data_IF_609198085763
#
_entry.id   IF_609198085763
#
_cell.length_a   1.000
_cell.length_b   1.000
_cell.length_c   1.000
_cell.angle_alpha   90.00
_cell.angle_beta   90.00
_cell.angle_gamma   90.00
#
_symmetry.space_group_name_H-M   'P 1'
#
loop_
_entity.id
_entity.type
_entity.pdbx_description
1 polymer ?
#
# COMPACT_ATOMS: atom_id res chain seq x y z
N UNK A 1 13.90 -24.99 6.34
CA UNK A 1 12.45 -25.33 6.57
C UNK A 1 12.13 -26.68 6.89
N UNK A 2 10.97 -26.84 7.52
CA UNK A 2 10.67 -28.75 7.52
C UNK A 2 9.63 -28.71 6.73
N UNK A 3 9.94 -30.02 6.42
CA UNK A 3 8.54 -30.65 5.18
C UNK A 3 7.82 -29.87 5.03
N UNK A 4 7.07 -29.98 6.86
CA UNK A 4 5.75 -30.00 7.03
C UNK A 4 5.18 -28.19 6.77
N UNK A 5 5.96 -27.65 7.31
CA UNK A 5 5.90 -26.11 7.41
C UNK A 5 6.22 -25.91 5.95
N UNK A 6 6.86 -26.50 4.98
CA UNK A 6 7.03 -26.00 3.88
C UNK A 6 6.01 -26.45 3.26
N UNK A 7 5.09 -27.86 3.20
CA UNK A 7 3.64 -28.00 2.42
C UNK A 7 2.60 -27.02 3.01
N UNK A 8 2.72 -26.50 4.26
CA UNK A 8 1.58 -25.40 4.82
C UNK A 8 1.88 -23.86 4.14
N UNK A 9 3.41 -23.89 3.76
CA UNK A 9 3.11 -22.61 3.19
C UNK A 9 2.92 -22.61 1.58
N UNK A 10 2.89 -23.82 0.65
CA UNK A 10 2.42 -23.85 -0.54
C UNK A 10 1.05 -23.91 -0.47
N UNK A 11 0.64 -24.77 0.63
CA UNK A 11 -1.47 -24.44 0.44
C UNK A 11 -1.77 -23.25 1.05
N UNK A 12 -1.35 -22.44 1.56
CA UNK A 12 -1.48 -21.35 1.68
C UNK A 12 -1.46 -20.34 0.76
N UNK A 13 -0.17 -20.50 -0.31
CA UNK A 13 0.05 -19.46 -1.41
C UNK A 13 -0.88 -19.94 -2.16
N UNK A 14 -1.30 -20.90 -2.57
CA UNK A 14 -2.04 -21.60 -3.27
C UNK A 14 -3.74 -20.68 -3.16
N UNK A 15 -4.04 -20.66 -2.07
CA UNK A 15 -4.63 -20.09 -1.82
C UNK A 15 -5.15 -18.34 -2.35
N UNK A 16 -3.61 -17.71 -1.72
CA UNK A 16 -3.94 -16.94 -1.93
C UNK A 16 -3.51 -16.02 -3.27
N UNK A 17 -2.97 -16.88 -4.47
CA UNK A 17 -3.05 -17.04 -5.40
C UNK A 17 -4.58 -17.08 -5.95
N UNK A 18 -4.99 -18.23 -5.86
CA UNK A 18 -6.37 -17.95 -6.40
C UNK A 18 -7.63 -16.79 -5.50
N UNK A 19 -6.28 -15.81 -4.96
CA UNK A 19 -7.16 -15.18 -4.53
C UNK A 19 -6.77 -13.54 -5.29
N UNK A 20 -5.82 -13.79 -6.11
CA UNK A 20 -4.94 -13.07 -6.98
C UNK A 20 -4.08 -11.99 -5.76
N UNK A 21 -3.54 -12.82 -4.73
CA UNK A 21 -2.76 -12.05 -4.28
C UNK A 21 -0.72 -12.66 -4.52
N UNK A 22 -0.32 -12.32 -5.16
CA UNK A 22 1.43 -12.99 -5.34
C UNK A 22 2.04 -12.58 -4.21
N UNK A 23 2.09 -13.24 -2.87
CA UNK A 23 3.09 -13.31 -1.31
C UNK A 23 4.30 -14.35 -1.60
N UNK A 24 5.28 -13.70 -1.48
CA UNK A 24 6.54 -14.49 -1.09
C UNK A 24 6.57 -16.13 0.04
N UNK A 25 7.11 -17.01 -0.51
CA UNK A 25 7.16 -18.09 0.69
C UNK A 25 7.78 -17.83 1.76
N UNK A 26 8.58 -16.88 1.61
CA UNK A 26 9.38 -16.80 2.99
C UNK A 26 8.28 -15.57 3.79
N UNK A 27 7.29 -14.67 3.03
CA UNK A 27 6.74 -13.57 3.92
C UNK A 27 5.21 -14.72 4.24
N UNK A 28 5.05 -15.52 3.82
CA UNK A 28 4.19 -16.88 4.61
C UNK A 28 4.47 -17.70 5.49
N UNK A 29 5.90 -17.97 5.37
CA UNK A 29 6.69 -18.66 6.32
C UNK A 29 6.89 -18.07 7.89
N UNK A 30 7.23 -16.62 7.39
CA UNK A 30 7.30 -15.53 8.63
C UNK A 30 6.38 -15.33 9.54
N UNK A 31 5.17 -14.90 8.75
CA UNK A 31 3.93 -15.02 9.09
C UNK A 31 3.19 -16.00 10.46
N UNK A 32 3.58 -16.85 9.13
CA UNK A 32 3.02 -18.55 10.31
C UNK A 32 3.53 -18.22 11.39
N UNK A 33 5.06 -18.20 11.77
CA UNK A 33 5.69 -18.53 13.29
C UNK A 33 5.96 -17.22 13.65
N UNK A 34 5.15 -16.13 13.43
CA UNK A 34 4.96 -15.44 14.25
C UNK A 34 3.30 -15.57 14.70
N UNK A 35 2.37 -15.72 14.15
CA UNK A 35 0.93 -15.93 14.94
C UNK A 35 1.33 -16.92 15.23
N UNK A 36 1.87 -18.45 15.20
CA UNK A 36 1.95 -19.38 15.64
C UNK A 36 3.34 -19.66 15.89
N UNK A 37 4.19 -19.90 16.84
CA UNK A 37 5.47 -20.46 17.28
C UNK A 37 5.18 -21.86 16.89
N UNK A 38 4.06 -22.46 17.46
CA UNK A 38 4.09 -23.69 18.18
C UNK A 38 3.37 -24.36 16.91
N UNK A 39 3.07 -24.16 15.40
CA UNK A 39 2.75 -24.65 14.31
C UNK A 39 2.56 -26.12 13.94
N UNK A 40 3.15 -26.48 14.60
CA UNK A 40 3.36 -28.33 14.71
C UNK A 40 2.17 -29.09 15.33
N UNK A 41 1.72 -28.55 16.30
CA UNK A 41 0.60 -29.21 17.10
C UNK A 41 -0.58 -28.55 17.34
N UNK A 42 -0.87 -26.80 16.98
CA UNK A 42 -2.09 -26.26 17.13
C UNK A 42 -2.59 -26.04 15.62
N UNK A 43 -2.08 -26.85 14.28
CA UNK A 43 -2.41 -26.46 12.71
C UNK A 43 -3.89 -26.62 12.94
N UNK A 44 -4.85 -25.95 12.46
CA UNK A 44 -6.09 -26.14 12.35
C UNK A 44 -6.70 -25.47 10.83
N UNK A 45 -8.09 -26.31 10.67
CA UNK A 45 -7.91 -24.96 9.40
C UNK A 45 -8.34 -23.41 9.75
N UNK A 46 -8.92 -23.22 10.57
CA UNK A 46 -9.38 -21.86 11.41
C UNK A 46 -8.11 -21.16 11.67
N UNK A 47 -6.73 -21.98 12.13
CA UNK A 47 -5.20 -21.45 12.19
C UNK A 47 -4.90 -20.78 10.79
N UNK A 48 -5.02 -21.86 9.95
CA UNK A 48 -5.06 -21.37 8.01
C UNK A 48 -6.08 -19.89 7.62
N UNK A 49 -6.97 -20.03 7.71
CA UNK A 49 -7.59 -19.22 7.47
C UNK A 49 -7.04 -17.76 8.28
N UNK A 50 -6.90 -18.00 9.39
CA UNK A 50 -6.44 -16.56 9.97
C UNK A 50 -4.86 -15.96 10.00
N UNK A 51 -4.26 -16.88 9.11
CA UNK A 51 -2.75 -16.77 8.91
C UNK A 51 -3.15 -15.88 7.19
N UNK A 52 -4.25 -16.47 6.48
CA UNK A 52 -4.77 -15.82 5.06
C UNK A 52 -5.27 -14.70 5.49
N UNK A 53 -6.17 -14.28 6.26
CA UNK A 53 -6.77 -12.83 6.74
C UNK A 53 -5.52 -12.24 7.51
N UNK A 54 -4.58 -12.89 8.24
CA UNK A 54 -3.84 -11.45 8.50
C UNK A 54 -2.66 -10.98 7.34
N UNK A 55 -2.50 -12.07 6.43
CA UNK A 55 -1.80 -11.54 5.25
C UNK A 55 -1.98 -10.79 4.38
N UNK A 56 -3.69 -11.19 4.26
CA UNK A 56 -4.50 -10.44 3.08
C UNK A 56 -4.74 -8.87 4.02
N UNK A 57 -4.88 -8.81 5.05
CA UNK A 57 -5.25 -7.40 6.04
C UNK A 57 -3.37 -6.59 5.96
N UNK A 58 -2.05 -7.45 5.97
CA UNK A 58 -1.14 -6.43 5.85
C UNK A 58 -0.64 -6.10 4.36
N UNK A 59 -1.53 -6.73 3.19
CA UNK A 59 -1.34 -6.69 2.18
C UNK A 59 -2.50 -5.42 1.86
N UNK A 60 -3.36 -5.19 2.63
CA UNK A 60 -4.34 -3.88 2.48
C UNK A 60 -3.98 -3.06 3.10
N UNK A 61 -3.02 -3.17 4.23
CA UNK A 61 -3.01 -1.81 5.21
C UNK A 61 -1.39 -1.10 4.82
N UNK A 62 -0.52 -2.03 3.76
CA UNK A 62 0.57 -1.77 3.07
C UNK A 62 0.08 -1.19 1.86
N UNK A 63 -1.57 -1.02 1.64
CA UNK A 63 -2.14 -0.04 0.71
C UNK A 63 -3.10 1.07 1.25
N UNK A 64 -2.76 1.49 2.66
CA UNK A 64 -3.48 2.45 2.95
C UNK A 64 -2.38 2.79 4.16
N UNK A 65 -1.35 3.26 4.17
CA UNK A 65 -0.39 4.26 5.05
C UNK A 65 -0.83 5.72 4.93
N UNK A 66 -2.05 6.07 4.97
CA UNK A 66 -2.43 7.80 5.03
C UNK A 66 -3.75 8.26 6.09
N UNK A 67 -2.65 8.74 6.91
CA UNK A 67 -3.47 9.33 8.33
C UNK A 67 -5.13 8.82 8.46
N UNK A 68 -5.82 8.60 9.68
CA UNK A 68 -6.78 8.68 9.74
C UNK A 68 -6.52 10.19 10.55
N UNK A 69 -7.34 11.06 10.49
CA UNK A 69 -7.48 12.49 11.38
C UNK A 69 -8.60 12.20 12.40
N UNK A 70 -8.30 12.50 13.87
CA UNK A 70 -9.15 11.84 14.74
C UNK A 70 -10.44 12.79 14.67
N UNK A 71 -11.48 12.31 14.97
CA UNK A 71 -12.71 12.61 15.25
C UNK A 71 -13.30 14.03 15.76
N UNK A 72 -13.74 14.98 15.09
CA UNK A 72 -13.93 16.36 15.49
C UNK A 72 -15.35 16.04 15.92
N UNK A 73 -15.59 16.87 17.25
CA UNK A 73 -16.77 17.10 17.97
C UNK A 73 -16.99 17.98 17.34
N UNK A 74 -18.02 18.52 16.83
CA UNK A 74 -18.75 19.88 16.47
C UNK A 74 -20.03 20.06 18.25
N UNK A 75 -19.66 20.93 19.22
CA UNK A 75 -20.53 21.62 19.96
C UNK A 75 -20.13 22.73 20.27
N UNK A 76 -20.17 24.11 20.16
CA UNK A 76 -20.01 25.82 19.99
C UNK A 76 -20.26 26.13 21.81
N UNK A 77 -20.18 26.99 22.09
CA UNK A 77 -19.31 28.51 21.93
C UNK A 77 -18.78 28.84 23.41
N UNK A 78 -17.62 29.98 23.68
CA UNK A 78 -17.43 31.05 24.22
C UNK A 78 -16.78 31.59 25.32
N UNK A 79 -15.19 31.17 25.76
CA UNK A 79 -15.05 32.48 26.68
C UNK A 79 -13.24 33.13 26.54
N UNK A 80 -13.50 34.02 26.27
CA UNK A 80 -11.83 34.48 26.53
C UNK A 80 -11.98 34.91 27.67
N UNK A 81 -10.36 34.98 28.95
CA UNK A 81 -9.62 36.21 28.33
C UNK A 81 -8.37 36.10 29.01
N UNK A 82 -8.00 37.31 27.64
CA UNK A 82 -6.37 38.09 28.30
C UNK A 82 -5.14 37.36 29.04
N UNK A 83 -4.25 37.47 28.11
CA UNK A 83 -2.72 38.21 28.29
C UNK A 83 -1.68 37.35 29.30
N UNK A 84 -0.63 37.57 28.80
CA UNK A 84 0.49 38.17 29.11
C UNK A 84 1.78 38.16 28.35
N UNK A 85 2.40 39.32 27.72
CA UNK A 85 3.36 39.59 27.02
C UNK A 85 4.98 38.75 28.18
N UNK A 86 5.74 38.44 27.64
CA UNK A 86 7.16 39.14 28.14
C UNK A 86 8.07 39.00 26.65
N UNK A 87 8.29 39.48 26.22
CA UNK A 87 9.74 39.76 25.58
C UNK A 87 10.82 39.88 26.58
N UNK A 88 12.48 39.47 25.94
CA UNK A 88 13.65 40.23 26.48
C UNK A 88 14.06 40.54 25.37
N UNK A 89 14.34 41.48 24.84
CA UNK A 89 15.15 43.25 24.98
C UNK A 89 16.61 43.12 24.30
N UNK A 90 17.08 43.67 23.58
CA UNK A 90 18.57 43.92 23.17
C UNK A 90 19.40 44.72 23.93
N UNK A 91 20.47 44.62 24.49
CA UNK A 91 21.21 46.00 24.60
C UNK A 91 22.26 45.66 23.83
N UNK A 92 22.63 47.19 22.81
CA UNK A 92 23.19 47.85 22.83
C UNK A 92 24.42 48.20 23.80
N UNK A 93 25.88 48.73 23.54
CA UNK A 93 26.34 49.43 23.01
C UNK A 93 27.92 49.28 23.37
N UNK A 94 28.91 49.42 22.53
CA UNK A 94 30.11 50.34 22.83
C UNK A 94 31.29 50.63 21.23
N UNK A 95 30.98 52.12 20.57
CA UNK A 95 31.66 52.05 20.04
C UNK A 95 33.63 52.44 20.70
N UNK A 96 34.46 51.82 19.91
CA UNK A 96 35.52 53.17 20.01
C UNK A 96 36.76 52.50 18.96
N UNK A 97 36.67 53.52 18.15
CA UNK A 97 38.48 54.01 17.39
C UNK A 97 38.72 53.03 16.21
N UNK A 98 39.13 53.88 15.30
CA UNK A 98 39.76 53.50 13.80
C UNK A 98 41.33 54.06 14.46
N UNK A 99 41.57 52.93 13.95
CA UNK A 99 43.45 52.78 13.27
C UNK A 99 43.39 52.62 12.25
N UNK A 100 44.60 53.50 11.46
CA UNK A 100 44.75 53.15 9.91
C UNK A 100 46.44 52.04 10.19
N UNK A 101 45.96 51.23 9.02
CA UNK A 101 46.75 50.80 8.52
C UNK A 101 47.27 50.75 7.54
N UNK A 102 47.63 51.41 6.79
CA UNK A 102 49.09 51.19 5.81
C UNK A 102 49.15 50.67 4.73
N UNK A 103 48.61 51.14 3.56
CA UNK A 103 49.20 50.07 2.22
C UNK A 103 50.66 49.96 2.35
N UNK A 104 51.31 48.68 2.36
CA UNK A 104 52.39 48.77 2.21
C UNK A 104 52.78 47.12 1.57
N UNK A 105 52.93 47.99 -0.32
CA UNK A 105 53.45 46.28 -1.00
C UNK A 105 54.26 45.12 -0.46
N UNK A 106 53.84 44.24 -0.34
CA UNK A 106 55.27 43.24 -1.07
C UNK A 106 54.51 42.20 -1.76
N UNK A 107 55.44 42.62 -2.83
CA UNK A 107 55.26 41.58 -4.32
C UNK A 107 55.64 40.13 -3.34
N UNK A 108 55.09 39.17 -3.59
CA UNK A 108 54.87 37.86 -3.20
C UNK A 108 55.10 37.56 -4.52
N UNK A 109 56.06 36.85 -5.09
CA UNK A 109 56.34 36.16 -6.08
C UNK A 109 55.62 34.28 -5.95
N UNK A 110 54.51 34.50 -5.98
CA UNK A 110 53.79 33.25 -5.78
C UNK A 110 53.95 32.72 -7.17
N UNK A 111 54.25 32.03 -7.13
CA UNK A 111 54.50 30.45 -8.52
C UNK A 111 52.71 30.54 -8.54
N UNK A 112 51.91 30.31 -9.92
CA UNK A 112 50.77 29.48 -9.65
C UNK A 112 50.83 28.35 -8.73
N UNK A 113 49.72 27.77 -8.12
CA UNK A 113 50.00 26.43 -7.60
C UNK A 113 49.34 26.03 -8.72
N UNK A 114 49.79 24.80 -9.44
CA UNK A 114 48.88 23.91 -10.91
C UNK A 114 47.86 23.20 -9.93
N UNK A 115 46.82 24.05 -10.65
CA UNK A 115 46.09 23.43 -9.56
C UNK A 115 45.64 22.52 -10.71
N UNK A 116 45.74 21.08 -9.89
CA UNK A 116 45.31 19.59 -10.00
C UNK A 116 44.10 19.92 -10.42
N UNK A 117 42.83 20.22 -11.49
CA UNK A 117 41.78 19.78 -11.30
C UNK A 117 41.22 18.50 -11.88
N UNK A 118 41.23 18.09 -10.25
CA UNK A 118 40.81 16.39 -10.34
C UNK A 118 40.33 16.52 -8.69
N UNK A 119 39.70 16.98 -7.61
CA UNK A 119 39.66 17.09 -6.92
C UNK A 119 37.87 16.45 -6.57
N UNK A 120 37.73 14.71 -6.72
CA UNK A 120 36.76 14.25 -6.69
C UNK A 120 36.28 14.64 -5.16
N UNK A 121 35.20 14.63 -5.10
CA UNK A 121 34.59 14.92 -3.32
C UNK A 121 33.51 13.64 -3.18
N UNK A 122 34.06 12.76 -2.31
CA UNK A 122 33.87 11.26 -2.13
C UNK A 122 32.39 11.50 -0.74
N UNK A 123 31.30 11.05 -0.76
CA UNK A 123 30.18 11.21 0.15
C UNK A 123 29.54 10.24 0.53
N UNK A 124 29.82 9.47 1.50
CA UNK A 124 29.31 8.39 2.38
C UNK A 124 27.78 8.03 2.03
N UNK A 125 27.26 7.03 2.08
CA UNK A 125 26.01 6.68 2.04
C UNK A 125 24.89 6.92 2.95
N UNK A 126 25.38 7.23 4.16
CA UNK A 126 24.75 7.65 5.24
C UNK A 126 24.50 9.37 4.90
N UNK A 127 25.63 9.71 4.45
CA UNK A 127 25.41 11.36 4.72
C UNK A 127 24.46 11.37 3.31
N UNK A 128 24.97 10.62 1.95
CA UNK A 128 23.25 11.10 0.90
C UNK A 128 22.11 10.46 1.30
N UNK A 129 21.72 9.67 2.24
CA UNK A 129 20.59 9.06 3.18
C UNK A 129 20.21 10.48 3.90
N UNK A 130 21.00 10.93 4.61
CA UNK A 130 20.80 12.09 5.63
C UNK A 130 20.38 13.46 4.86
N UNK A 131 20.83 13.59 3.80
CA UNK A 131 20.44 14.56 2.74
C UNK A 131 19.53 14.48 1.51
N UNK A 132 18.74 13.04 1.11
CA UNK A 132 17.88 12.66 0.73
C UNK A 132 16.57 12.90 1.28
N UNK A 133 16.77 12.57 2.57
CA UNK A 133 15.99 12.77 3.84
C UNK A 133 15.17 14.24 3.83
N UNK A 134 16.41 15.20 3.95
CA UNK A 134 16.05 16.82 4.47
C UNK A 134 15.64 17.29 2.80
N UNK A 135 16.37 16.77 1.51
CA UNK A 135 15.54 17.54 0.69
C UNK A 135 14.12 16.96 0.35
N UNK A 136 13.83 15.93 0.37
CA UNK A 136 12.64 15.51 0.38
C UNK A 136 11.86 15.84 0.79
N UNK A 137 12.20 16.17 2.38
CA UNK A 137 10.98 16.93 2.98
C UNK A 137 10.60 18.72 2.88
N UNK A 138 12.11 19.00 2.36
CA UNK A 138 12.03 20.48 1.51
C UNK A 138 11.80 20.51 0.30
N UNK A 139 11.05 19.53 -0.25
CA UNK A 139 10.32 19.38 -1.70
C UNK A 139 9.07 18.86 -1.01
N UNK A 140 8.43 19.23 0.02
CA UNK A 140 7.31 18.87 0.24
C UNK A 140 6.73 16.84 0.08
N UNK A 141 7.56 16.12 0.14
CA UNK A 141 7.91 15.03 0.45
C UNK A 141 8.14 14.29 1.62
N UNK A 142 7.39 13.20 1.95
CA UNK A 142 7.54 12.70 3.87
C UNK A 142 8.49 11.30 2.64
N UNK A 143 9.75 11.15 2.58
CA UNK A 143 10.10 9.31 1.92
C UNK A 143 10.48 9.17 3.85
N UNK A 144 10.15 7.59 3.88
CA UNK A 144 10.57 6.64 4.81
C UNK A 144 12.08 6.42 4.57
N UNK A 145 12.73 5.71 5.60
CA UNK A 145 14.37 5.67 5.88
C UNK A 145 14.39 4.36 4.95
N UNK A 146 13.99 3.40 4.56
CA UNK A 146 13.83 2.80 3.51
C UNK A 146 14.20 3.31 2.27
N UNK A 147 13.28 4.32 1.65
CA UNK A 147 13.00 5.10 0.55
C UNK A 147 14.38 6.00 0.12
N UNK A 148 14.46 6.59 1.41
CA UNK A 148 15.59 7.52 1.40
C UNK A 148 16.81 6.52 1.07
N UNK A 149 17.25 5.68 1.48
CA UNK A 149 18.09 4.26 1.01
C UNK A 149 18.26 4.24 -0.32
N UNK A 150 16.96 3.77 -1.21
CA UNK A 150 16.55 3.38 -2.56
C UNK A 150 17.15 4.50 -2.73
N UNK A 151 16.64 6.01 -2.91
CA UNK A 151 16.92 6.93 -3.32
C UNK A 151 18.87 7.41 -3.16
N UNK A 152 19.05 7.18 -2.55
CA UNK A 152 20.90 7.78 -2.03
C UNK A 152 21.31 6.31 -2.81
N UNK A 153 21.25 5.08 -2.74
CA UNK A 153 21.89 4.32 -3.59
C UNK A 153 21.75 4.85 -4.97
N UNK A 154 20.93 5.62 -5.71
CA UNK A 154 21.12 5.92 -6.99
C UNK A 154 21.43 6.93 -7.64
N UNK A 155 22.33 7.79 -6.40
CA UNK A 155 23.01 8.86 -6.67
C UNK A 155 24.74 8.52 -6.25
N UNK A 156 25.21 9.28 -7.06
CA UNK A 156 26.90 9.15 -7.40
C UNK A 156 27.70 9.52 -6.19
N UNK A 157 28.48 8.52 -5.59
CA UNK A 157 29.58 8.71 -4.43
C UNK A 157 30.76 9.59 -4.71
N UNK A 158 30.92 10.21 -5.94
CA UNK A 158 31.63 10.43 -6.48
C UNK A 158 31.14 11.74 -7.58
N UNK A 159 31.41 13.03 -7.11
CA UNK A 159 31.26 14.23 -7.86
C UNK A 159 32.58 15.66 -7.60
N UNK A 160 31.96 16.20 -8.61
CA UNK A 160 33.34 17.05 -9.17
C UNK A 160 32.92 18.36 -8.80
N UNK A 161 31.28 18.61 -8.22
CA UNK A 161 30.99 20.02 -7.66
C UNK A 161 29.80 20.04 -7.19
N UNK A 162 29.33 20.71 -5.62
CA UNK A 162 28.35 20.04 -5.01
C UNK A 162 27.17 21.18 -5.96
N UNK A 163 27.37 21.99 -6.12
CA UNK A 163 25.86 22.04 -7.08
C UNK A 163 25.20 21.32 -8.26
N UNK A 164 26.56 20.53 -8.77
CA UNK A 164 25.76 19.31 -9.95
C UNK A 164 25.29 18.20 -9.03
N UNK A 165 25.75 17.49 -7.53
CA UNK A 165 25.56 16.69 -6.56
C UNK A 165 24.19 17.01 -6.03
N UNK A 166 23.86 18.49 -5.79
CA UNK A 166 22.47 18.60 -5.37
C UNK A 166 21.61 18.59 -6.19
N UNK A 167 21.73 18.49 -7.65
CA UNK A 167 21.07 18.46 -8.30
C UNK A 167 20.49 17.09 -8.92
N UNK A 168 21.71 16.28 -8.93
CA UNK A 168 21.32 14.83 -8.95
C UNK A 168 20.66 13.98 -8.05
N UNK A 169 20.46 14.75 -7.05
CA UNK A 169 20.10 14.77 -5.52
C UNK A 169 18.59 14.61 -5.91
N UNK A 170 18.25 15.79 -6.08
CA UNK A 170 17.04 16.15 -6.55
C UNK A 170 16.63 15.57 -7.57
N UNK A 171 16.85 15.44 -8.50
CA UNK A 171 16.77 14.90 -9.81
C UNK A 171 16.63 13.23 -9.08
N UNK A 172 16.92 12.71 -8.33
CA UNK A 172 17.16 11.36 -7.81
C UNK A 172 15.67 11.27 -7.16
N UNK A 173 15.41 11.76 -6.48
CA UNK A 173 14.16 12.08 -5.77
C UNK A 173 12.98 12.40 -6.47
N UNK A 174 12.90 13.08 -7.14
CA UNK A 174 12.09 13.43 -8.35
C UNK A 174 11.53 12.33 -9.54
N UNK A 175 12.83 11.78 -9.58
CA UNK A 175 12.17 10.74 -10.07
C UNK A 175 11.73 9.32 -9.81
N UNK A 176 12.01 8.78 -8.36
CA UNK A 176 11.44 8.34 -7.69
C UNK A 176 10.08 8.72 -7.19
N UNK A 177 9.82 9.67 -7.15
CA UNK A 177 8.22 10.22 -6.65
C UNK A 177 7.08 9.76 -7.57
N UNK A 178 8.26 10.35 -8.74
CA UNK A 178 7.26 10.05 -10.09
C UNK A 178 7.40 8.82 -10.88
N UNK A 179 7.92 7.95 -10.18
CA UNK A 179 7.59 6.51 -10.14
C UNK A 179 6.85 5.95 -9.23
N UNK A 180 6.68 6.12 -8.47
CA UNK A 180 5.82 5.52 -6.89
C UNK A 180 4.54 6.42 -7.40
N UNK A 181 4.49 7.37 -7.97
CA UNK A 181 2.90 7.99 -8.57
C UNK A 181 2.12 7.36 -9.43
N UNK A 182 3.57 6.70 -10.48
CA UNK A 182 3.40 6.32 -11.97
C UNK A 182 2.29 4.49 -11.29
N UNK A 183 3.24 3.95 -10.38
CA UNK A 183 3.06 3.01 -9.65
C UNK A 183 1.65 3.04 -8.90
N UNK A 184 0.93 3.85 -8.24
CA UNK A 184 -0.28 4.37 -7.75
C UNK A 184 -1.04 4.06 -8.66
N UNK A 185 -1.50 5.01 -9.85
CA UNK A 185 -1.99 5.23 -10.92
C UNK A 185 -2.38 3.89 -11.50
N UNK A 186 -1.66 3.19 -11.86
CA UNK A 186 -1.32 1.65 -12.78
C UNK A 186 -2.33 1.15 -11.75
N UNK A 187 -1.97 0.96 -10.14
CA UNK A 187 -2.79 0.03 -9.31
C UNK A 187 -4.10 0.52 -9.21
N UNK A 188 -4.88 1.87 -9.33
CA UNK A 188 -5.80 2.02 -9.13
C UNK A 188 -6.68 1.88 -10.37
N UNK A 189 -6.09 2.07 -11.79
CA UNK A 189 -6.67 1.40 -13.33
C UNK A 189 -7.00 0.35 -12.96
N UNK A 190 -6.24 -0.71 -12.48
CA UNK A 190 -6.11 -1.95 -12.27
C UNK A 190 -7.33 -2.69 -11.31
N UNK A 191 -7.14 -2.09 -10.28
CA UNK A 191 -8.60 -2.11 -9.04
C UNK A 191 -9.38 -1.50 -9.58
N UNK A 192 -9.78 -0.32 -10.82
CA UNK A 192 -11.02 -0.22 -11.56
C UNK A 192 -11.56 -1.03 -12.18
N UNK A 193 -10.57 -2.09 -13.01
CA UNK A 193 -11.31 -3.00 -14.05
C UNK A 193 -11.79 -4.14 -13.15
N UNK A 194 -10.94 -4.36 -12.25
CA UNK A 194 -10.92 -5.37 -11.37
C UNK A 194 -12.46 -5.42 -10.85
N UNK A 195 -12.72 -4.23 -10.73
CA UNK A 195 -13.95 -4.05 -9.85
C UNK A 195 -15.36 -3.97 -11.02
N UNK A 196 -15.05 -3.41 -11.84
CA UNK A 196 -16.09 -3.44 -13.09
C UNK A 196 -16.10 -4.96 -13.30
N UNK A 197 -15.39 -5.63 -13.94
CA UNK A 197 -15.31 -7.32 -14.31
C UNK A 197 -15.75 -7.90 -13.16
N UNK A 198 -15.81 -7.57 -11.86
CA UNK A 198 -16.49 -8.51 -11.05
C UNK A 198 -18.27 -7.96 -10.70
N UNK A 199 -18.32 -6.97 -11.01
CA UNK A 199 -19.65 -6.28 -10.99
C UNK A 199 -20.66 -6.84 -12.20
N UNK A 200 -19.82 -7.34 -13.07
CA UNK A 200 -20.64 -7.75 -14.56
C UNK A 200 -20.35 -9.21 -14.18
N UNK A 201 -19.50 -9.80 -13.72
CA UNK A 201 -19.41 -11.47 -13.48
C UNK A 201 -21.07 -11.40 -12.42
N UNK A 202 -20.84 -10.61 -11.44
CA UNK A 202 -22.16 -10.82 -10.99
C UNK A 202 -23.52 -10.79 -11.36
N UNK A 203 -23.10 -9.79 -11.84
CA UNK A 203 -24.71 -9.73 -12.78
C UNK A 203 -25.23 -10.52 -13.91
N UNK A 204 -24.03 -11.36 -14.37
CA UNK A 204 -24.45 -12.64 -15.13
C UNK A 204 -24.74 -13.47 -14.44
N UNK A 205 -24.72 -14.13 -13.42
CA UNK A 205 -24.60 -14.83 -12.51
C UNK A 205 -25.64 -14.81 -11.84
N UNK A 206 -26.32 -13.96 -11.55
CA UNK A 206 -27.31 -13.42 -11.23
C UNK A 206 -29.10 -13.55 -11.86
N UNK A 207 -28.51 -13.05 -13.70
CA UNK A 207 -29.29 -13.32 -14.58
C UNK A 207 -29.40 -14.79 -15.09
N UNK A 208 -28.52 -15.68 -15.00
CA UNK A 208 -28.04 -17.16 -14.78
C UNK A 208 -28.58 -18.00 -14.02
N UNK A 209 -29.14 -17.62 -12.63
CA UNK A 209 -29.42 -18.12 -11.29
C UNK A 209 -30.95 -17.91 -11.56
N UNK A 210 -31.79 -16.33 -12.23
CA UNK A 210 -32.99 -16.17 -12.36
C UNK A 210 -33.53 -17.08 -13.14
N UNK A 211 -33.02 -17.42 -14.66
CA UNK A 211 -33.25 -17.98 -15.87
C UNK A 211 -32.80 -19.39 -15.23
N UNK A 212 -32.64 -19.67 -14.05
CA UNK A 212 -32.63 -21.42 -13.94
C UNK A 212 -33.76 -21.74 -13.25
N UNK A 213 -34.13 -20.98 -12.20
CA UNK A 213 -34.89 -20.92 -11.31
C UNK A 213 -36.80 -21.09 -11.97
N UNK A 214 -36.76 -19.91 -13.26
CA UNK A 214 -37.49 -20.08 -14.03
C UNK A 214 -38.13 -21.03 -14.81
N UNK A 215 -36.90 -21.98 -15.80
CA UNK A 215 -37.20 -23.24 -15.55
C UNK A 215 -37.66 -24.47 -14.94
N UNK A 216 -36.97 -24.50 -13.84
CA UNK A 216 -37.12 -25.51 -12.57
C UNK A 216 -38.98 -25.26 -12.30
N UNK A 217 -39.10 -23.97 -12.27
CA UNK A 217 -40.98 -24.19 -11.84
C UNK A 217 -41.49 -24.19 -12.58
N UNK A 218 -41.24 -23.78 -14.34
CA UNK A 218 -42.11 -24.09 -15.40
C UNK A 218 -42.31 -25.67 -15.36
N UNK A 219 -40.56 -26.14 -15.15
CA UNK A 219 -40.62 -28.03 -15.15
C UNK A 219 -41.84 -28.31 -14.20
N UNK A 220 -41.75 -28.15 -12.96
CA UNK A 220 -42.42 -28.68 -11.42
C UNK A 220 -44.07 -28.39 -12.06
N UNK A 221 -44.12 -27.60 -12.57
CA UNK A 221 -45.84 -26.86 -12.79
C UNK A 221 -46.13 -27.97 -13.87
N UNK A 222 -45.11 -28.09 -15.17
CA UNK A 222 -45.13 -29.00 -15.84
C UNK A 222 -46.23 -30.38 -15.54
N UNK A 223 -44.76 -31.08 -14.44
CA UNK A 223 -45.27 -32.14 -13.64
C UNK A 223 -46.59 -32.04 -12.82
N UNK A 224 -46.67 -31.17 -11.93
CA UNK A 224 -47.84 -31.14 -11.24
C UNK A 224 -48.96 -31.33 -12.12
N UNK A 225 -49.15 -30.69 -13.41
CA UNK A 225 -50.35 -30.76 -14.10
C UNK A 225 -50.85 -32.09 -14.96
N UNK A 226 -49.39 -32.97 -15.11
CA UNK A 226 -49.32 -34.14 -15.68
C UNK A 226 -49.99 -35.30 -14.46
N UNK A 227 -49.74 -34.96 -13.21
CA UNK A 227 -50.04 -35.72 -12.04
C UNK A 227 -51.37 -35.24 -11.82
N UNK A 228 -52.20 -33.87 -11.97
CA UNK A 228 -53.28 -33.77 -11.51
C UNK A 228 -54.13 -34.58 -12.42
N UNK A 229 -53.65 -34.36 -14.12
CA UNK A 229 -54.26 -35.17 -15.37
C UNK A 229 -54.54 -36.39 -14.82
N UNK A 230 -53.43 -37.33 -14.59
CA UNK A 230 -53.33 -38.72 -14.47
C UNK A 230 -54.27 -39.27 -13.17
N UNK A 231 -54.39 -38.36 -12.01
CA UNK A 231 -55.35 -38.65 -11.06
C UNK A 231 -56.44 -38.49 -11.36
N UNK A 232 -56.72 -37.37 -12.06
CA UNK A 232 -57.93 -37.04 -12.73
C UNK A 232 -58.62 -38.14 -13.72
N UNK A 233 -57.92 -38.67 -13.93
CA UNK A 233 -58.36 -40.20 -15.32
C UNK A 233 -58.51 -41.27 -14.40
N UNK A 234 -57.44 -41.16 -13.41
CA UNK A 234 -57.85 -42.56 -12.63
C UNK A 234 -59.20 -42.72 -11.81
N UNK A 235 -59.21 -41.55 -11.25
CA UNK A 235 -60.86 -41.29 -10.29
C UNK A 235 -61.56 -41.71 -11.14
N UNK A 236 -62.06 -40.78 -12.41
CA UNK A 236 -63.00 -41.18 -13.64
C UNK A 236 -63.02 -43.13 -14.24
N UNK A 237 -61.74 -43.35 -14.00
CA UNK A 237 -61.57 -44.91 -14.08
C UNK A 237 -62.47 -45.96 -13.16
N UNK A 238 -62.22 -45.57 -12.22
CA UNK A 238 -63.04 -45.78 -10.94
C UNK A 238 -64.04 -45.53 -10.89
N UNK A 239 -64.61 -44.64 -11.08
CA UNK A 239 -65.99 -44.38 -11.00
C UNK A 239 -66.68 -45.25 -12.06
N UNK A 240 -66.03 -45.07 -13.27
CA UNK A 240 -66.59 -45.84 -14.33
C UNK A 240 -66.48 -47.48 -13.97
N UNK A 241 -66.05 -48.07 -13.32
CA UNK A 241 -66.06 -49.42 -12.74
C UNK A 241 -67.55 -49.60 -11.95
N UNK A 242 -67.10 -48.77 -10.70
CA UNK A 242 -68.01 -48.77 -10.08
C UNK A 242 -69.64 -49.02 -10.55
N UNK A 243 -69.75 -48.08 -11.37
CA UNK A 243 -71.09 -47.73 -12.03
C UNK A 243 -71.81 -48.80 -13.03
N UNK A 244 -70.53 -49.68 -13.18
CA UNK A 244 -70.54 -50.90 -14.30
C UNK A 244 -71.31 -52.36 -12.98
N UNK A 245 -70.66 -52.34 -12.05
CA UNK A 245 -70.56 -53.36 -11.17
C UNK A 245 -72.09 -53.24 -10.32
N UNK A 246 -72.46 -52.35 -10.37
CA UNK A 246 -74.24 -52.34 -9.59
C UNK A 246 -75.47 -52.38 -10.92
#
# INVERSE_FOLDING_TARGET
>A
MGKDLKNKVDSIRRTLKNNALEVSGIVIESKILELYPNYETDWSNDVRTEVIKAITQDHQSTGIVSAMPAPVNYASPVQEPLTQHQESEIFAQEETESEEVNTMSMAVNYAPPEINNSQSLAVTNADKQALVSTQSLALGFELSEQECLVVADSVDDVFNDYASFLTNVTSAIRGYVDHRFDQVETALDTNADAVRTHIADRATRLNQKVENFSTNVKADIGGIRQNIKSSKANILSRFALLNKAG
#
